data_IF_290663494547
#
_entry.id   IF_290663494547
#
_cell.length_a   1.000
_cell.length_b   1.000
_cell.length_c   1.000
_cell.angle_alpha   90.00
_cell.angle_beta   90.00
_cell.angle_gamma   90.00
#
_symmetry.space_group_name_H-M   'P 1'
#
loop_
_entity.id
_entity.type
_entity.pdbx_description
1 polymer ?
#
# COMPACT_ATOMS: atom_id res chain seq x y z
N UNK A 1 -8.63 0.67 -19.07
CA UNK A 1 -7.67 0.50 -18.74
C UNK A 1 -7.22 0.71 -17.31
N UNK A 2 -7.44 -0.02 -16.59
CA UNK A 2 -6.94 0.62 -15.10
C UNK A 2 -5.32 0.10 -15.11
N UNK A 3 -4.54 0.99 -16.11
CA UNK A 3 -3.02 0.61 -15.54
C UNK A 3 -2.69 1.71 -14.41
N UNK A 4 -3.34 2.57 -14.20
CA UNK A 4 -2.73 3.29 -13.17
C UNK A 4 -3.18 2.33 -12.07
N UNK A 5 -4.06 1.68 -11.50
CA UNK A 5 -4.36 1.20 -10.68
C UNK A 5 -3.27 0.00 -10.54
N UNK A 6 -2.90 -0.54 -11.45
CA UNK A 6 -1.84 -1.82 -11.07
C UNK A 6 0.05 -0.81 -11.10
N UNK A 7 -0.05 0.00 -10.93
CA UNK A 7 1.12 0.73 -10.71
C UNK A 7 2.10 0.52 -9.56
N UNK A 8 2.81 0.09 -8.99
CA UNK A 8 3.45 -0.48 -8.16
C UNK A 8 3.59 0.74 -7.73
N UNK A 9 3.88 1.12 -6.58
CA UNK A 9 4.62 2.00 -5.61
C UNK A 9 5.96 1.92 -5.30
N UNK A 10 6.76 2.95 -5.63
CA UNK A 10 8.14 2.54 -5.37
C UNK A 10 7.88 2.81 -3.61
N UNK A 11 8.70 2.19 -2.65
CA UNK A 11 9.54 1.86 -1.66
C UNK A 11 10.91 2.47 -1.60
N UNK A 12 10.99 4.25 -0.94
CA UNK A 12 12.10 4.43 -0.96
C UNK A 12 13.48 3.79 0.00
N UNK A 13 14.69 3.94 -0.20
CA UNK A 13 15.65 2.74 0.06
C UNK A 13 15.47 3.17 1.99
N UNK A 14 15.37 4.56 2.15
CA UNK A 14 15.69 4.38 3.68
C UNK A 14 13.58 4.19 4.07
N UNK A 15 13.28 3.07 3.37
CA UNK A 15 11.79 3.14 4.04
C UNK A 15 11.65 1.22 4.01
N UNK A 16 10.68 1.14 4.97
CA UNK A 16 10.36 0.11 5.56
C UNK A 16 9.14 -0.03 5.38
N UNK A 17 8.49 -1.52 4.91
CA UNK A 17 7.52 -2.02 4.77
C UNK A 17 7.16 -3.06 5.11
N UNK A 18 6.30 -3.72 5.96
CA UNK A 18 6.07 -4.63 6.56
C UNK A 18 4.06 -4.78 6.34
N UNK A 19 3.82 -6.35 6.20
CA UNK A 19 2.62 -6.20 6.24
C UNK A 19 2.50 -7.69 7.11
N UNK A 20 1.22 -7.38 8.19
CA UNK A 20 0.47 -8.64 8.96
C UNK A 20 -0.70 -8.50 9.15
N UNK A 21 -0.66 -9.71 8.77
CA UNK A 21 -2.42 -9.55 8.68
C UNK A 21 -3.30 -8.60 7.88
N UNK A 22 -4.09 -7.67 8.40
CA UNK A 22 -4.87 -7.13 7.65
C UNK A 22 -3.97 -5.38 7.94
N UNK A 23 -2.52 -5.64 8.48
CA UNK A 23 -1.95 -4.25 9.27
C UNK A 23 -0.79 -4.14 8.23
N UNK A 24 -0.84 -2.87 7.72
CA UNK A 24 0.60 -2.30 7.48
C UNK A 24 1.64 -1.51 8.16
N UNK A 25 2.56 -1.56 8.26
CA UNK A 25 3.58 -0.40 8.89
C UNK A 25 4.31 -0.27 7.79
N UNK A 26 4.52 1.06 7.99
CA UNK A 26 5.73 1.85 7.21
C UNK A 26 6.50 2.49 7.84
N UNK A 27 7.78 2.46 8.40
CA UNK A 27 9.07 3.26 9.06
C UNK A 27 10.07 3.51 8.01
N UNK A 28 9.69 5.00 7.94
CA UNK A 28 11.26 5.84 7.28
C UNK A 28 11.59 6.52 8.39
N UNK A 29 13.00 7.96 7.60
CA UNK A 29 13.86 8.29 8.28
C UNK A 29 13.09 9.37 9.24
N UNK A 30 11.64 9.85 9.04
CA UNK A 30 10.69 10.58 9.62
C UNK A 30 9.94 10.33 10.43
N UNK A 31 9.26 8.55 10.58
CA UNK A 31 8.79 7.84 11.90
C UNK A 31 8.12 6.66 11.43
N UNK A 32 7.32 6.47 11.79
CA UNK A 32 6.61 5.25 11.36
C UNK A 32 5.10 5.32 11.89
N UNK A 33 4.41 4.65 10.90
CA UNK A 33 3.08 4.97 10.50
C UNK A 33 2.77 3.47 10.12
N UNK A 34 1.35 3.13 10.74
CA UNK A 34 0.84 2.44 10.85
C UNK A 34 -0.80 2.15 10.60
N UNK A 35 -1.25 1.40 9.75
CA UNK A 35 -2.83 1.41 10.01
C UNK A 35 -3.53 -0.50 8.98
N UNK A 36 -4.72 -0.13 9.45
CA UNK A 36 -5.27 -1.17 9.11
C UNK A 36 -5.69 -0.98 7.57
N UNK A 37 -5.42 -2.48 6.98
CA UNK A 37 -6.03 -2.69 5.58
C UNK A 37 -6.80 -3.14 5.77
N UNK A 38 -7.94 -2.76 4.47
CA UNK A 38 -9.08 -4.03 4.39
C UNK A 38 -8.69 -5.54 3.90
N UNK A 39 -9.28 -6.49 4.54
CA UNK A 39 -9.24 -7.87 3.94
C UNK A 39 -9.66 -8.31 2.67
N UNK A 40 -10.20 -7.60 2.09
CA UNK A 40 -10.61 -7.69 0.55
C UNK A 40 -9.98 -7.43 -0.60
N UNK A 41 -8.67 -6.44 -0.11
CA UNK A 41 -7.71 -5.59 -0.60
C UNK A 41 -6.08 -6.49 -0.72
N UNK A 42 -5.45 -7.02 -1.34
CA UNK A 42 -4.09 -8.11 -1.18
C UNK A 42 -3.18 -6.86 -1.54
N UNK A 43 -2.16 -6.65 -0.62
CA UNK A 43 -1.12 -6.10 -0.93
C UNK A 43 0.20 -6.77 -1.39
N UNK A 44 0.55 -6.59 -2.04
CA UNK A 44 2.56 -7.91 -1.91
C UNK A 44 3.48 -6.99 -2.13
N UNK A 45 4.60 -6.74 -1.36
CA UNK A 45 4.99 -6.15 -0.91
C UNK A 45 6.75 -7.14 -2.00
N UNK A 46 7.24 -6.64 -3.07
CA UNK A 46 8.32 -6.65 -3.53
C UNK A 46 9.64 -6.12 -2.86
N UNK A 47 10.95 -6.67 -2.88
CA UNK A 47 12.57 -5.69 -2.46
C UNK A 47 12.08 -3.81 -2.62
N UNK A 48 11.29 -3.78 -3.67
CA UNK A 48 11.27 -2.27 -3.72
C UNK A 48 9.84 -1.59 -3.96
N UNK A 49 8.86 -2.41 -4.28
CA UNK A 49 8.34 -1.95 -4.63
C UNK A 49 6.73 -2.33 -3.45
N UNK A 50 5.42 -1.78 -3.70
CA UNK A 50 4.38 -2.40 -3.54
C UNK A 50 3.57 -2.28 -4.21
N UNK A 51 2.74 -3.64 -4.38
CA UNK A 51 1.55 -3.96 -5.56
C UNK A 51 0.44 -3.87 -4.96
N UNK A 52 -0.74 -3.05 -4.92
CA UNK A 52 -1.84 -3.41 -4.46
C UNK A 52 -2.77 -3.96 -5.57
N UNK A 53 -3.24 -4.90 -5.04
CA UNK A 53 -3.91 -5.90 -6.28
C UNK A 53 -5.37 -5.74 -6.35
N UNK A 54 -6.12 -5.63 -7.48
CA UNK A 54 -7.22 -5.15 -7.98
C UNK A 54 -8.24 -6.16 -6.95
N UNK A 55 -9.38 -5.82 -6.44
CA UNK A 55 -10.31 -6.65 -6.22
C UNK A 55 -10.92 -7.56 -7.13
N UNK A 56 -11.63 -8.68 -6.91
CA UNK A 56 -12.30 -9.44 -7.96
C UNK A 56 -13.51 -8.45 -8.32
N UNK A 57 -14.36 -8.01 -7.19
CA UNK A 57 -15.63 -7.42 -7.30
C UNK A 57 -15.65 -6.03 -7.38
N UNK A 58 -16.71 -5.86 -8.36
CA UNK A 58 -16.33 -4.55 -8.59
C UNK A 58 -17.00 -3.59 -7.61
N UNK A 59 -17.39 -4.39 -6.33
CA UNK A 59 -17.76 -2.98 -5.14
C UNK A 59 -16.57 -2.94 -4.31
N UNK A 60 -15.71 -3.41 -5.01
CA UNK A 60 -14.45 -3.07 -3.66
C UNK A 60 -13.14 -2.38 -4.42
N UNK A 61 -14.11 -1.91 -5.63
CA UNK A 61 -12.70 -0.84 -5.99
C UNK A 61 -12.79 0.60 -5.34
N UNK A 62 -13.95 0.75 -5.00
CA UNK A 62 -13.49 1.82 -3.81
C UNK A 62 -12.55 1.94 -2.73
N UNK A 63 -12.54 0.83 -2.28
CA UNK A 63 -11.87 0.15 -0.90
C UNK A 63 -10.33 0.05 -1.87
N UNK A 64 -10.45 -0.55 -2.89
CA UNK A 64 -8.69 -0.95 -3.53
C UNK A 64 -8.39 0.75 -3.86
N UNK A 65 -8.85 1.49 -4.30
CA UNK A 65 -8.40 3.11 -4.94
C UNK A 65 -8.17 3.68 -3.21
N UNK A 66 -8.80 3.65 -2.15
CA UNK A 66 -8.56 4.10 -0.96
C UNK A 66 -6.89 3.44 -0.14
N UNK A 67 -6.89 2.30 -0.51
CA UNK A 67 -6.14 1.41 0.23
C UNK A 67 -4.77 2.18 -0.73
N UNK A 68 -4.84 2.38 -1.99
CA UNK A 68 -3.84 2.68 -2.35
C UNK A 68 -2.86 3.93 -2.25
N UNK A 69 -3.89 4.46 -1.90
CA UNK A 69 -3.41 6.22 -1.41
C UNK A 69 -3.21 6.22 -0.11
N UNK A 70 -3.81 5.57 0.40
CA UNK A 70 -3.35 5.08 1.91
C UNK A 70 -1.91 5.05 2.31
N UNK A 71 -1.50 3.77 1.36
CA UNK A 71 0.01 3.66 1.25
C UNK A 71 0.44 4.53 0.54
N UNK A 72 0.92 5.54 -0.47
CA UNK A 72 1.15 6.02 -0.98
C UNK A 72 1.30 7.77 -0.17
N UNK A 73 0.36 7.78 1.01
CA UNK A 73 0.57 9.03 1.98
C UNK A 73 1.20 8.33 3.16
N UNK A 74 0.72 7.19 3.62
CA UNK A 74 2.16 6.97 4.55
C UNK A 74 3.63 6.44 4.02
N UNK A 75 4.25 6.54 2.83
CA UNK A 75 5.33 6.51 2.46
C UNK A 75 5.98 7.56 2.31
N UNK A 76 5.00 8.48 1.64
CA UNK A 76 5.09 10.30 1.75
C UNK A 76 5.51 10.69 2.98
N UNK A 77 4.58 10.09 3.88
CA UNK A 77 4.61 11.16 5.39
C UNK A 77 5.82 10.45 6.47
N UNK A 78 6.34 9.39 5.81
CA UNK A 78 7.48 9.01 6.79
C UNK A 78 9.17 9.26 6.03
N UNK A 79 8.91 9.91 4.88
CA UNK A 79 9.88 10.10 3.81
C UNK A 79 10.09 11.73 4.09
#
# INVERSE_FOLDING_TARGET
>A
MSYLGRKPIKIPTDTNVEISDNHISVQGPLGTLERSVHEQVDLIINDTDIVVNEPKNKKDKPLWATTRSLVMNMIIGVT
#
